data_IF_778905462064
#
_entry.id   IF_778905462064
#
_cell.length_a   1.000
_cell.length_b   1.000
_cell.length_c   1.000
_cell.angle_alpha   90.00
_cell.angle_beta   90.00
_cell.angle_gamma   90.00
#
_symmetry.space_group_name_H-M   'P 1'
#
loop_
_entity.id
_entity.type
_entity.pdbx_description
1 polymer ?
#
# COMPACT_ATOMS: atom_id res chain seq x y z
N UNK A 1 -19.66 -17.86 14.59
CA UNK A 1 -20.32 -19.45 14.55
C UNK A 1 -19.78 -20.26 14.02
N UNK A 2 -18.72 -19.96 13.17
CA UNK A 2 -17.95 -21.25 12.83
C UNK A 2 -16.94 -22.25 13.36
N UNK A 3 -16.75 -22.46 14.32
CA UNK A 3 -16.10 -22.35 15.59
C UNK A 3 -16.30 -24.09 16.02
N UNK A 4 -17.35 -24.81 15.99
CA UNK A 4 -18.28 -25.95 16.35
C UNK A 4 -18.12 -27.26 15.42
N UNK A 5 -18.06 -26.94 14.12
CA UNK A 5 -18.62 -28.55 13.17
C UNK A 5 -17.02 -28.86 12.64
N UNK A 6 -15.56 -27.99 13.17
CA UNK A 6 -14.48 -28.61 13.36
C UNK A 6 -13.94 -29.84 14.24
N UNK A 7 -14.61 -29.77 15.43
CA UNK A 7 -14.17 -31.29 16.77
C UNK A 7 -14.82 -32.18 16.00
N UNK A 8 -15.60 -32.44 15.36
CA UNK A 8 -16.32 -33.68 15.27
C UNK A 8 -15.69 -34.94 13.79
N UNK A 9 -14.52 -34.28 12.95
CA UNK A 9 -13.77 -35.42 12.22
C UNK A 9 -13.12 -36.27 12.50
N UNK A 10 -12.38 -36.27 13.86
CA UNK A 10 -11.35 -36.90 14.36
C UNK A 10 -12.04 -38.18 15.20
N UNK A 11 -13.24 -38.83 15.07
CA UNK A 11 -13.85 -39.82 15.48
C UNK A 11 -13.81 -40.62 14.54
N UNK A 12 -12.85 -41.44 14.61
CA UNK A 12 -13.01 -43.60 13.45
C UNK A 12 -14.55 -43.23 13.53
N UNK A 13 -15.31 -43.95 11.99
CA UNK A 13 -16.18 -43.95 11.90
C UNK A 13 -16.98 -45.46 12.28
N UNK A 14 -17.68 -45.00 12.93
CA UNK A 14 -18.79 -46.69 12.92
C UNK A 14 -18.30 -47.54 12.37
N UNK A 15 -17.90 -47.55 10.47
CA UNK A 15 -17.77 -48.55 9.69
C UNK A 15 -16.14 -49.04 10.36
N UNK A 16 -14.94 -48.42 10.40
CA UNK A 16 -13.72 -48.86 10.81
C UNK A 16 -13.59 -49.01 12.18
N UNK A 17 -14.58 -48.86 13.18
CA UNK A 17 -14.39 -49.69 14.62
C UNK A 17 -15.33 -51.00 13.72
N UNK A 18 -16.14 -51.40 13.64
CA UNK A 18 -16.65 -52.41 13.37
C UNK A 18 -15.76 -53.06 12.37
N UNK A 19 -14.99 -52.57 11.68
CA UNK A 19 -13.77 -53.52 10.46
C UNK A 19 -12.95 -53.83 11.36
N UNK A 20 -12.05 -53.12 12.74
CA UNK A 20 -11.27 -53.80 13.42
C UNK A 20 -11.70 -54.53 14.35
N UNK A 21 -12.74 -54.39 15.17
CA UNK A 21 -13.49 -55.43 15.64
C UNK A 21 -13.76 -57.01 14.88
N UNK A 22 -14.00 -57.28 13.83
CA UNK A 22 -14.20 -58.17 12.69
C UNK A 22 -12.94 -58.75 12.99
N UNK A 23 -11.80 -58.17 12.26
CA UNK A 23 -10.49 -58.37 12.20
C UNK A 23 -9.71 -58.65 13.24
N UNK A 24 -10.06 -58.30 14.34
CA UNK A 24 -9.66 -58.59 15.48
C UNK A 24 -10.33 -60.22 16.50
N UNK A 25 -11.31 -60.09 15.88
CA UNK A 25 -12.59 -61.57 16.06
C UNK A 25 -11.50 -62.70 15.59
N UNK A 26 -11.46 -62.05 13.93
CA UNK A 26 -10.91 -63.62 12.83
C UNK A 26 -9.58 -63.99 13.69
N UNK A 27 -8.59 -62.83 14.04
CA UNK A 27 -7.57 -63.52 14.43
C UNK A 27 -7.46 -64.23 15.65
N UNK A 28 -8.60 -64.31 16.63
CA UNK A 28 -8.74 -64.81 17.80
C UNK A 28 -9.04 -65.83 17.57
N UNK A 29 -10.00 -66.67 16.37
CA UNK A 29 -10.68 -67.69 15.87
C UNK A 29 -9.50 -68.42 15.46
N UNK A 30 -8.68 -67.98 15.00
CA UNK A 30 -7.80 -68.14 13.73
C UNK A 30 -6.45 -68.95 14.69
N UNK A 31 -6.40 -68.05 15.72
CA UNK A 31 -5.33 -68.49 16.85
C UNK A 31 -5.97 -69.66 17.43
N UNK A 32 -7.11 -69.86 17.70
CA UNK A 32 -7.92 -70.93 18.66
C UNK A 32 -8.01 -71.65 17.89
N UNK A 33 -8.30 -71.89 16.63
CA UNK A 33 -8.71 -73.22 15.72
C UNK A 33 -7.15 -73.84 16.00
N UNK A 34 -6.14 -73.18 15.26
CA UNK A 34 -4.84 -73.76 15.45
C UNK A 34 -4.34 -74.56 16.84
N UNK A 35 -4.76 -73.57 18.38
CA UNK A 35 -4.73 -74.02 19.43
C UNK A 35 -5.21 -75.51 19.75
N UNK A 36 -6.65 -75.48 18.99
CA UNK A 36 -7.53 -76.87 19.32
C UNK A 36 -6.71 -78.16 17.86
N UNK A 37 -6.69 -78.08 17.30
CA UNK A 37 -5.70 -78.67 16.06
C UNK A 37 -4.39 -78.91 17.03
N UNK A 38 -3.68 -78.65 18.05
CA UNK A 38 -2.66 -78.91 18.19
C UNK A 38 -2.67 -79.74 19.70
N UNK A 39 -3.76 -79.43 20.44
CA UNK A 39 -4.01 -80.43 21.17
C UNK A 39 -4.06 -81.78 20.94
N UNK A 40 -5.31 -81.57 19.71
CA UNK A 40 -5.71 -83.02 19.31
C UNK A 40 -4.51 -84.02 18.51
N UNK A 41 -3.50 -83.17 18.14
CA UNK A 41 -2.08 -83.90 17.19
C UNK A 41 -1.52 -84.11 18.21
N UNK A 42 -1.41 -83.51 19.72
CA UNK A 42 -0.23 -84.14 20.20
C UNK A 42 -0.76 -85.04 21.30
N UNK A 43 -2.36 -85.49 21.56
CA UNK A 43 -2.94 -86.32 21.72
C UNK A 43 -2.75 -87.86 21.26
N UNK A 44 -2.18 -87.55 20.10
CA UNK A 44 -2.12 -88.92 19.23
C UNK A 44 -0.47 -89.33 18.74
N UNK A 45 0.67 -88.37 19.66
CA UNK A 45 1.86 -88.77 19.17
C UNK A 45 2.45 -89.18 20.40
N UNK A 46 2.54 -90.21 21.06
CA UNK A 46 3.71 -91.15 21.73
C UNK A 46 4.81 -90.66 21.32
N UNK A 47 5.70 -89.85 22.34
CA UNK A 47 7.56 -90.42 22.68
C UNK A 47 7.96 -89.26 21.10
N UNK A 48 8.56 -88.54 20.96
CA UNK A 48 9.56 -88.06 20.79
C UNK A 48 10.37 -86.31 21.30
N UNK A 49 11.09 -86.15 22.24
CA UNK A 49 11.00 -84.64 22.87
C UNK A 49 12.10 -83.68 22.41
N UNK A 50 12.39 -83.74 20.85
CA UNK A 50 13.34 -82.88 20.40
C UNK A 50 13.05 -82.30 19.03
N UNK A 51 12.40 -83.52 18.37
CA UNK A 51 12.00 -82.42 17.17
C UNK A 51 10.64 -81.62 16.58
N UNK A 52 9.62 -82.05 17.88
CA UNK A 52 8.06 -81.34 17.98
C UNK A 52 8.34 -80.28 18.12
N UNK A 53 9.67 -79.35 18.16
CA UNK A 53 9.42 -78.22 19.05
C UNK A 53 10.05 -77.03 17.59
N UNK A 54 10.30 -77.73 16.58
CA UNK A 54 10.80 -77.03 14.90
C UNK A 54 8.98 -76.88 14.71
N UNK A 55 8.23 -78.19 14.63
CA UNK A 55 7.34 -78.09 13.77
C UNK A 55 5.58 -77.43 14.37
N UNK A 56 6.35 -77.36 15.98
CA UNK A 56 5.64 -76.37 16.62
C UNK A 56 5.63 -74.70 16.36
N UNK A 57 7.40 -74.59 15.65
CA UNK A 57 7.01 -73.57 14.99
C UNK A 57 6.61 -72.91 13.86
N UNK A 58 6.75 -74.01 12.93
CA UNK A 58 6.09 -73.73 11.73
C UNK A 58 4.85 -73.75 11.46
N UNK A 59 3.85 -74.61 12.62
CA UNK A 59 2.43 -74.59 12.50
C UNK A 59 1.78 -72.48 13.06
N UNK A 60 2.82 -71.86 13.77
CA UNK A 60 2.48 -70.48 13.87
C UNK A 60 3.32 -69.82 12.52
N UNK A 61 4.11 -70.05 12.11
CA UNK A 61 4.83 -69.93 10.68
C UNK A 61 4.14 -68.90 9.60
N UNK A 62 3.00 -69.64 9.58
CA UNK A 62 1.88 -69.42 8.20
C UNK A 62 0.70 -67.98 8.74
N UNK A 63 0.67 -68.28 9.89
CA UNK A 63 -0.64 -67.23 11.15
C UNK A 63 0.72 -65.85 10.63
N UNK A 64 1.72 -65.92 11.72
CA UNK A 64 3.14 -65.26 11.81
C UNK A 64 2.75 -64.48 10.21
N UNK A 65 3.11 -65.06 9.31
CA UNK A 65 3.79 -64.52 7.89
C UNK A 65 2.82 -63.74 7.21
N UNK A 66 1.19 -64.21 7.98
CA UNK A 66 0.02 -63.64 6.91
C UNK A 66 -0.20 -62.22 7.98
N UNK A 67 -0.19 -62.34 9.47
CA UNK A 67 -0.04 -60.98 10.20
C UNK A 67 0.78 -60.35 10.20
N UNK A 68 2.20 -60.27 9.29
CA UNK A 68 3.36 -59.53 9.15
C UNK A 68 2.99 -59.13 7.80
N UNK A 69 2.15 -59.61 7.03
CA UNK A 69 1.54 -59.34 5.50
C UNK A 69 0.52 -58.02 5.81
N UNK A 70 -0.31 -58.15 6.63
CA UNK A 70 -0.94 -57.45 7.03
C UNK A 70 -0.80 -56.44 7.66
N UNK A 71 0.13 -56.23 9.02
CA UNK A 71 0.54 -55.24 9.52
C UNK A 71 0.88 -54.57 8.28
N UNK A 72 2.31 -55.11 7.45
CA UNK A 72 3.15 -53.90 6.63
C UNK A 72 2.12 -53.75 5.26
N UNK A 73 1.26 -54.10 5.14
CA UNK A 73 0.03 -53.56 4.26
C UNK A 73 -0.75 -52.55 5.00
N UNK A 74 -1.13 -52.48 6.51
CA UNK A 74 -1.46 -51.44 7.11
C UNK A 74 -0.57 -50.15 7.35
N UNK A 75 0.76 -50.62 7.60
CA UNK A 75 1.54 -49.26 7.37
C UNK A 75 2.14 -48.88 5.76
N UNK A 76 2.24 -49.29 4.61
CA UNK A 76 1.90 -49.06 3.45
C UNK A 76 0.59 -48.06 3.42
N UNK A 77 -0.57 -48.22 3.59
CA UNK A 77 -1.82 -47.95 3.88
C UNK A 77 -1.69 -46.34 4.52
N UNK A 78 -1.43 -46.28 5.78
CA UNK A 78 -0.54 -45.07 6.44
C UNK A 78 0.31 -44.38 5.87
N UNK A 79 0.77 -44.87 5.28
CA UNK A 79 1.84 -44.06 4.39
C UNK A 79 1.60 -43.31 3.41
N UNK A 80 0.57 -44.10 2.63
CA UNK A 80 -0.32 -43.56 1.73
C UNK A 80 -1.15 -42.13 2.15
N UNK A 81 -2.09 -42.66 2.82
CA UNK A 81 -2.80 -41.34 3.49
C UNK A 81 -2.16 -40.29 4.04
N UNK A 82 -0.78 -40.59 5.09
CA UNK A 82 0.06 -39.45 5.49
C UNK A 82 0.60 -38.64 4.27
N UNK A 83 1.12 -39.55 2.88
CA UNK A 83 1.58 -38.64 1.76
C UNK A 83 0.23 -37.80 1.44
N UNK A 84 -0.82 -38.20 1.17
CA UNK A 84 -2.16 -37.33 0.73
C UNK A 84 -2.44 -36.02 1.53
N UNK A 85 -2.14 -36.37 2.99
CA UNK A 85 -2.07 -34.90 4.07
C UNK A 85 -1.03 -33.96 4.02
N UNK A 86 -0.22 -34.51 3.83
CA UNK A 86 1.10 -33.42 3.66
C UNK A 86 1.02 -32.88 1.88
N UNK A 87 0.46 -33.91 1.08
CA UNK A 87 0.21 -32.92 -0.30
C UNK A 87 -0.89 -31.77 -0.06
N UNK A 88 -1.92 -32.01 0.92
CA UNK A 88 -3.18 -31.10 0.76
C UNK A 88 -2.26 -29.76 1.82
N UNK A 89 -1.78 -30.49 2.90
CA UNK A 89 -1.15 -29.49 3.81
C UNK A 89 -0.55 -28.46 2.94
N UNK A 90 0.52 -28.77 1.87
CA UNK A 90 1.28 -28.08 1.30
C UNK A 90 0.30 -27.17 0.30
N UNK A 91 -0.58 -27.37 -0.21
CA UNK A 91 -1.24 -26.56 -0.88
C UNK A 91 -2.26 -25.94 -0.49
N UNK A 92 -2.34 -25.92 0.59
CA UNK A 92 -3.44 -25.10 1.82
C UNK A 92 -2.53 -24.23 2.21
N UNK A 93 -1.28 -24.75 2.75
CA UNK A 93 -0.16 -23.17 3.30
C UNK A 93 0.01 -22.92 1.40
N UNK A 94 -0.04 -23.35 0.32
CA UNK A 94 0.72 -21.87 -0.37
C UNK A 94 -0.90 -21.25 -0.51
N UNK A 95 -2.41 -21.68 -0.19
CA UNK A 95 -3.31 -21.11 -0.45
C UNK A 95 -3.19 -19.99 0.48
N UNK A 96 -2.68 -19.83 1.68
CA UNK A 96 -2.72 -18.81 2.94
C UNK A 96 -1.81 -18.23 2.90
N UNK A 97 -0.35 -18.43 1.83
CA UNK A 97 0.50 -17.49 1.73
C UNK A 97 0.32 -16.16 0.38
N UNK A 98 -0.82 -16.82 -0.19
CA UNK A 98 -0.97 -15.85 -1.48
C UNK A 98 -2.15 -15.46 -1.08
N UNK A 99 -3.12 -15.38 -0.11
CA UNK A 99 -4.02 -14.40 0.77
C UNK A 99 -2.79 -13.61 1.57
N UNK A 100 -2.08 -14.15 2.29
CA UNK A 100 -1.43 -12.82 2.89
C UNK A 100 -0.53 -12.08 1.61
N UNK A 101 -0.24 -12.22 0.88
CA UNK A 101 0.32 -11.67 0.41
C UNK A 101 -0.64 -10.25 -0.22
N UNK A 102 -1.56 -10.95 -0.81
CA UNK A 102 -3.14 -10.05 -1.26
C UNK A 102 -3.48 -9.21 0.28
N UNK A 103 -3.63 -9.21 1.41
CA UNK A 103 -3.79 -8.98 2.15
C UNK A 103 -2.73 -7.45 2.65
N UNK A 104 -1.36 -8.36 2.44
CA UNK A 104 -0.43 -7.25 2.68
C UNK A 104 -0.47 -5.96 1.35
N UNK A 105 -1.10 -6.09 0.27
CA UNK A 105 -1.37 -5.33 -0.93
C UNK A 105 -2.37 -4.42 -0.12
N UNK A 106 -3.36 -4.74 0.06
CA UNK A 106 -4.54 -4.11 0.59
C UNK A 106 -4.21 -3.39 1.72
N UNK A 107 -3.48 -3.87 3.16
CA UNK A 107 -3.07 -2.87 4.31
C UNK A 107 -1.79 -1.79 4.28
N UNK A 108 -1.29 -2.37 2.64
CA UNK A 108 -0.51 -1.29 1.95
C UNK A 108 -1.26 0.21 1.76
N UNK A 109 -1.92 -0.33 0.59
CA UNK A 109 -3.08 1.07 0.19
C UNK A 109 -3.69 1.42 1.31
N UNK A 110 -4.28 0.59 2.38
CA UNK A 110 -5.22 1.48 3.23
C UNK A 110 -4.24 2.22 3.80
N UNK A 111 -2.97 2.17 4.44
CA UNK A 111 -2.39 2.80 5.13
C UNK A 111 -1.66 4.28 4.36
N UNK A 112 -1.26 3.91 3.14
CA UNK A 112 -0.91 4.89 2.25
C UNK A 112 -2.60 6.00 2.19
N UNK A 113 -3.60 5.33 2.04
CA UNK A 113 -4.92 6.19 2.00
C UNK A 113 -4.86 7.10 3.10
N UNK A 114 -5.34 6.67 4.05
CA UNK A 114 -5.24 6.85 5.66
C UNK A 114 -4.18 8.13 6.02
N UNK A 115 -2.52 7.75 5.73
CA UNK A 115 -1.82 9.03 5.37
C UNK A 115 -2.00 9.73 4.78
N UNK A 116 -2.67 9.93 3.39
CA UNK A 116 -2.75 10.70 2.30
C UNK A 116 -3.95 11.38 2.88
N UNK A 117 -5.26 11.11 3.13
CA UNK A 117 -5.96 12.07 4.09
C UNK A 117 -5.96 12.38 4.87
N UNK A 118 -5.52 12.22 5.72
CA UNK A 118 -4.85 12.96 7.51
C UNK A 118 -4.15 13.80 6.76
N UNK A 119 -2.80 13.67 5.85
CA UNK A 119 -2.78 15.11 4.95
C UNK A 119 -3.14 16.26 4.32
N UNK A 120 -4.62 15.49 3.73
CA UNK A 120 -5.17 16.45 3.00
C UNK A 120 -6.21 17.19 4.11
N UNK A 121 -6.31 16.66 5.00
CA UNK A 121 -7.08 17.38 5.92
C UNK A 121 -6.26 18.17 6.99
N UNK A 122 -5.02 18.36 6.96
CA UNK A 122 -4.47 18.94 7.79
C UNK A 122 -3.54 19.87 6.73
N UNK A 123 -4.10 19.89 5.37
CA UNK A 123 -3.53 20.97 4.07
C UNK A 123 -4.86 21.96 4.60
N UNK A 124 -6.47 21.16 4.73
CA UNK A 124 -7.34 22.07 5.14
C UNK A 124 -7.63 22.85 6.72
N UNK A 125 -6.53 22.29 7.31
CA UNK A 125 -6.28 23.03 8.58
C UNK A 125 -5.27 24.51 8.70
N UNK A 126 -4.54 23.78 7.97
CA UNK A 126 -3.32 24.71 7.75
C UNK A 126 -4.23 26.11 6.60
N UNK A 127 -4.83 25.68 6.10
CA UNK A 127 -5.67 26.69 5.04
C UNK A 127 -6.63 27.50 6.01
N UNK A 128 -6.73 26.86 6.95
CA UNK A 128 -7.70 27.79 8.26
C UNK A 128 -6.84 28.70 9.44
N UNK A 129 -5.65 28.27 9.42
CA UNK A 129 -5.35 28.94 10.51
C UNK A 129 -4.33 29.77 9.88
N UNK A 130 -3.92 30.24 8.46
CA UNK A 130 -3.73 30.94 7.89
C UNK A 130 -3.62 32.32 8.56
N UNK A 131 -2.92 33.35 8.62
CA UNK A 131 -3.11 34.30 9.44
C UNK A 131 -2.45 35.40 8.89
N UNK A 132 -2.69 36.81 9.14
CA UNK A 132 -2.73 38.33 8.53
C UNK A 132 -2.82 39.10 9.58
N UNK A 133 -2.30 40.13 9.77
CA UNK A 133 -3.21 41.30 11.19
C UNK A 133 -4.35 41.70 10.93
N UNK A 134 -4.86 41.41 9.33
CA UNK A 134 -6.11 42.20 8.58
C UNK A 134 -6.96 40.77 8.31
N UNK A 135 -6.68 39.10 8.06
CA UNK A 135 -7.55 38.36 7.04
C UNK A 135 -7.02 36.91 8.11
N UNK A 136 -7.53 36.57 8.01
CA UNK A 136 -7.64 34.40 7.98
C UNK A 136 -8.35 34.15 7.16
N UNK A 137 -8.20 32.08 7.58
CA UNK A 137 -8.39 31.40 5.99
C UNK A 137 -7.91 31.95 5.20
N UNK A 138 -9.21 31.57 4.41
CA UNK A 138 -9.06 31.68 2.73
C UNK A 138 -8.71 33.11 2.31
N UNK A 139 -9.31 34.17 3.18
CA UNK A 139 -9.49 35.28 3.08
C UNK A 139 -7.72 35.64 2.67
N UNK A 140 -6.51 35.32 3.22
CA UNK A 140 -5.07 35.75 3.58
C UNK A 140 -4.84 35.12 1.88
N UNK A 141 -5.06 33.78 1.50
CA UNK A 141 -5.03 33.68 -0.13
C UNK A 141 -5.65 34.38 -0.92
N UNK A 142 -6.68 35.43 -1.05
CA UNK A 142 -7.27 36.06 -1.70
C UNK A 142 -6.67 37.27 -1.77
N UNK A 143 -6.39 37.39 -0.64
CA UNK A 143 -5.79 39.09 -0.47
C UNK A 143 -4.49 38.87 -1.06
N UNK A 144 -3.19 37.88 -0.54
CA UNK A 144 -2.20 37.82 -1.52
C UNK A 144 -1.41 37.57 -2.52
N UNK A 145 -2.93 36.92 -3.60
CA UNK A 145 -3.10 36.55 -4.86
C UNK A 145 -3.25 38.33 -5.34
N UNK A 146 -3.95 39.10 -4.13
CA UNK A 146 -4.12 40.37 -5.20
C UNK A 146 -3.04 41.42 -4.87
N UNK A 147 -2.23 40.76 -4.50
CA UNK A 147 -1.06 41.90 -3.69
C UNK A 147 -0.09 41.38 -4.71
N UNK A 148 0.28 40.34 -5.32
CA UNK A 148 0.99 39.39 -6.28
C UNK A 148 0.78 39.81 -7.60
N UNK A 149 -0.40 39.79 -7.78
CA UNK A 149 -1.31 40.44 -8.93
C UNK A 149 -1.28 42.04 -9.10
N UNK A 150 -1.18 42.60 -8.27
CA UNK A 150 -1.05 43.68 -8.65
C UNK A 150 0.36 44.25 -8.63
N UNK A 151 1.66 43.44 -8.44
CA UNK A 151 2.79 43.81 -8.62
C UNK A 151 3.46 43.27 -9.92
N UNK A 152 2.72 42.61 -10.55
CA UNK A 152 3.50 41.96 -11.95
C UNK A 152 3.29 42.97 -12.46
N UNK A 153 1.89 44.43 -12.89
CA UNK A 153 1.88 45.46 -13.44
C UNK A 153 1.27 46.21 -12.52
N UNK A 154 1.39 47.48 -13.60
CA UNK A 154 0.77 48.60 -13.34
C UNK A 154 -1.07 48.50 -13.25
N UNK A 155 -1.34 48.03 -14.37
CA UNK A 155 -2.21 47.77 -15.05
C UNK A 155 -3.16 46.97 -14.25
N UNK A 156 -2.75 46.13 -13.91
CA UNK A 156 -3.13 45.19 -12.40
C UNK A 156 -3.47 45.70 -11.55
N UNK A 157 -2.49 46.43 -10.82
CA UNK A 157 -2.74 47.35 -9.77
C UNK A 157 -4.11 48.28 -10.08
N UNK A 158 -3.90 49.06 -11.23
CA UNK A 158 -5.32 49.80 -11.70
C UNK A 158 -6.35 49.20 -11.85
N UNK A 159 -6.94 48.33 -12.06
CA UNK A 159 -8.10 47.02 -12.11
C UNK A 159 -8.42 47.09 -10.34
N UNK A 160 -7.66 46.60 -9.75
CA UNK A 160 -7.40 46.55 -8.33
C UNK A 160 -7.91 47.62 -7.27
N UNK A 161 -7.99 48.86 -7.86
CA UNK A 161 -8.57 50.37 -7.54
C UNK A 161 -8.06 50.76 -6.37
N UNK A 162 -6.46 50.01 -6.30
CA UNK A 162 -5.65 50.58 -4.76
C UNK A 162 -6.07 49.39 -3.66
N UNK A 163 -6.76 48.64 -3.63
CA UNK A 163 -7.03 47.25 -2.68
C UNK A 163 -5.89 46.18 -2.66
N UNK A 164 -4.81 46.63 -2.17
CA UNK A 164 -3.77 45.87 -2.14
C UNK A 164 -3.11 45.94 -0.21
N UNK A 165 -2.82 45.07 0.27
CA UNK A 165 -2.13 45.46 1.90
C UNK A 165 -0.63 45.41 1.30
N UNK A 166 0.17 45.00 0.54
CA UNK A 166 1.53 45.95 -0.13
C UNK A 166 1.22 46.84 -0.69
N UNK A 167 2.45 48.23 -0.32
CA UNK A 167 2.18 49.33 -1.28
C UNK A 167 2.31 48.95 -3.17
N UNK A 168 1.74 49.61 -3.76
CA UNK A 168 1.95 49.66 -5.41
C UNK A 168 3.65 49.53 -5.90
N UNK A 169 3.60 48.92 -6.80
CA UNK A 169 4.88 48.66 -7.75
C UNK A 169 4.89 50.51 -8.13
N UNK A 170 6.50 51.32 -7.69
CA UNK A 170 6.59 52.61 -7.92
C UNK A 170 6.98 53.12 -9.15
N UNK A 171 7.27 51.55 -9.76
CA UNK A 171 8.08 51.60 -11.24
C UNK A 171 7.02 52.46 -12.47
N UNK A 172 8.04 52.81 -13.19
CA UNK A 172 7.12 53.25 -14.84
C UNK A 172 6.18 52.15 -15.78
N UNK A 173 5.93 52.62 -16.79
CA UNK A 173 5.16 51.45 -17.48
C UNK A 173 6.58 51.23 -18.64
N UNK A 174 7.27 51.63 -18.58
CA UNK A 174 8.41 51.36 -18.79
C UNK A 174 8.88 49.57 -18.51
N UNK A 175 8.58 49.22 -17.14
CA UNK A 175 9.50 48.51 -17.21
C UNK A 175 8.59 46.77 -17.02
N UNK A 176 8.02 47.05 -17.75
CA UNK A 176 6.97 45.76 -17.90
C UNK A 176 7.71 45.09 -18.98
N UNK A 177 8.29 43.56 -18.00
CA UNK A 177 8.65 42.31 -18.68
C UNK A 177 8.70 41.86 -20.22
N UNK A 178 9.64 42.06 -21.30
CA UNK A 178 9.05 41.94 -22.75
C UNK A 178 9.49 40.40 -22.54
N UNK A 179 10.55 39.44 -21.74
CA UNK A 179 10.91 38.16 -21.58
C UNK A 179 11.06 37.92 -20.33
N UNK A 180 11.29 36.47 -20.35
CA UNK A 180 11.44 35.59 -19.32
C UNK A 180 12.35 35.65 -18.60
N UNK A 181 13.36 36.80 -19.10
CA UNK A 181 14.66 36.69 -18.12
C UNK A 181 14.49 38.54 -17.41
N UNK A 182 13.65 39.11 -18.10
CA UNK A 182 13.08 40.42 -17.49
C UNK A 182 12.00 40.40 -16.43
N UNK A 183 11.46 39.20 -16.63
CA UNK A 183 10.33 38.65 -16.03
C UNK A 183 10.79 38.06 -14.27
N UNK A 184 11.94 36.83 -14.44
CA UNK A 184 12.91 36.50 -13.24
C UNK A 184 13.19 37.07 -12.14
N UNK A 185 13.68 38.47 -13.32
CA UNK A 185 14.31 39.79 -12.38
C UNK A 185 13.57 40.80 -11.49
N UNK A 186 12.61 40.84 -12.15
CA UNK A 186 11.94 41.18 -11.32
C UNK A 186 10.70 40.91 -10.24
N UNK A 187 10.26 39.44 -10.79
CA UNK A 187 10.06 38.59 -9.84
C UNK A 187 10.69 38.35 -8.23
N UNK A 188 11.85 38.06 -8.69
CA UNK A 188 13.16 37.66 -8.05
C UNK A 188 12.98 39.17 -6.55
N UNK A 189 12.73 40.38 -7.10
CA UNK A 189 13.27 42.00 -6.34
C UNK A 189 12.12 41.94 -5.18
N UNK A 190 10.97 41.11 -6.11
CA UNK A 190 9.57 41.76 -5.24
C UNK A 190 9.10 40.41 -3.99
N UNK A 191 9.48 39.18 -4.72
CA UNK A 191 8.87 38.40 -3.48
C UNK A 191 9.55 37.70 -2.51
N UNK A 192 11.21 38.12 -3.41
CA UNK A 192 11.66 38.19 -1.68
C UNK A 192 11.45 39.82 -0.48
N UNK A 193 11.55 40.66 -1.53
CA UNK A 193 11.85 41.44 -0.54
C UNK A 193 10.25 42.15 0.30
N UNK A 194 9.44 41.51 -0.11
CA UNK A 194 7.99 42.45 0.28
C UNK A 194 7.17 41.38 0.29
N UNK A 195 6.94 40.54 -0.58
CA UNK A 195 5.95 39.57 -0.23
C UNK A 195 6.11 37.84 1.01
N UNK A 196 7.24 37.70 0.21
CA UNK A 196 7.82 36.90 2.25
C UNK A 196 7.97 37.69 3.25
N UNK A 197 8.11 38.51 3.07
CA UNK A 197 8.48 39.33 4.85
C UNK A 197 6.87 39.82 5.50
N UNK A 198 6.26 39.81 4.06
CA UNK A 198 4.47 39.83 4.46
C UNK A 198 3.96 38.68 4.63
N UNK A 199 3.84 37.43 4.16
CA UNK A 199 3.11 36.56 3.64
C UNK A 199 3.80 34.93 4.46
N UNK A 200 5.36 35.48 4.38
CA UNK A 200 5.73 34.10 4.76
C UNK A 200 5.99 33.40 5.82
N UNK A 201 5.82 33.56 7.09
CA UNK A 201 5.17 33.27 8.51
C UNK A 201 3.82 32.36 8.11
N UNK A 202 2.64 32.92 6.58
CA UNK A 202 1.55 32.24 6.83
C UNK A 202 1.89 31.21 5.13
N UNK A 203 2.85 31.60 4.96
CA UNK A 203 2.79 30.59 3.47
C UNK A 203 3.66 29.46 3.17
N UNK A 204 5.09 30.10 4.03
CA UNK A 204 6.05 28.82 3.89
C UNK A 204 5.76 27.38 4.79
N UNK A 205 4.87 27.48 5.89
CA UNK A 205 4.25 26.20 6.50
C UNK A 205 2.92 25.61 5.04
N UNK A 206 2.11 26.37 4.75
CA UNK A 206 1.08 26.00 3.48
C UNK A 206 1.90 25.19 2.51
N UNK A 207 2.80 26.20 1.54
CA UNK A 207 3.69 25.27 0.63
C UNK A 207 4.49 24.48 0.62
N UNK A 208 5.30 24.47 1.96
CA UNK A 208 6.04 23.07 2.15
C UNK A 208 5.30 22.05 2.36
N UNK A 209 3.96 21.71 3.49
CA UNK A 209 3.17 20.78 3.12
C UNK A 209 2.45 20.20 2.33
N UNK A 210 1.84 21.44 1.54
CA UNK A 210 1.31 20.98 0.17
C UNK A 210 2.35 20.48 -0.65
N UNK A 211 3.42 20.96 -0.76
CA UNK A 211 4.74 19.86 -1.23
C UNK A 211 4.86 18.39 -0.84
N UNK A 212 5.06 18.58 0.66
CA UNK A 212 4.87 17.46 0.97
C UNK A 212 4.18 16.30 0.76
N UNK A 213 2.73 16.73 0.60
CA UNK A 213 1.41 15.90 -0.16
C UNK A 213 1.79 15.47 -1.22
N UNK A 214 2.29 15.92 -2.19
CA UNK A 214 2.86 15.05 -3.90
C UNK A 214 3.84 14.70 -3.72
N UNK A 215 5.42 14.80 -3.14
CA UNK A 215 6.38 14.24 -2.39
C UNK A 215 5.69 12.94 -1.58
N UNK A 216 4.90 12.82 -1.48
CA UNK A 216 4.06 11.46 -0.47
C UNK A 216 3.50 10.58 -1.15
N UNK A 217 3.11 11.00 -2.62
CA UNK A 217 2.78 10.48 -3.57
C UNK A 217 3.98 10.07 -4.72
N UNK A 218 4.67 10.83 -5.46
CA UNK A 218 5.79 10.45 -5.45
C UNK A 218 6.62 9.27 -5.19
N UNK A 219 6.80 9.47 -3.75
CA UNK A 219 7.67 7.95 -3.58
C UNK A 219 6.88 6.93 -2.96
N UNK A 220 5.76 6.84 -3.18
CA UNK A 220 5.18 5.71 -2.73
C UNK A 220 4.84 4.49 -4.32
N UNK A 221 4.64 3.52 -3.31
CA UNK A 221 4.91 2.14 -4.85
C UNK A 221 3.83 1.85 -5.14
N UNK A 222 2.62 2.95 -5.21
CA UNK A 222 1.70 2.91 -5.81
C UNK A 222 1.90 3.38 -7.74
N UNK A 223 0.84 2.44 -8.27
CA UNK A 223 1.11 2.21 -10.23
C UNK A 223 0.72 4.24 -10.58
N UNK A 224 1.60 4.52 -12.07
CA UNK A 224 1.59 5.54 -12.25
C UNK A 224 -0.26 6.43 -12.38
N UNK A 225 -0.76 5.36 -12.93
CA UNK A 225 -2.28 6.27 -12.74
C UNK A 225 -2.96 6.06 -11.24
N UNK A 226 -2.50 5.41 -10.60
CA UNK A 226 -2.94 5.56 -8.79
C UNK A 226 -2.49 7.18 -8.49
N UNK A 227 -1.04 7.37 -8.55
CA UNK A 227 -0.35 8.49 -8.16
C UNK A 227 -0.89 9.69 -8.70
N UNK A 228 -1.36 9.92 -9.85
CA UNK A 228 -2.17 10.84 -11.24
C UNK A 228 -3.62 10.76 -10.43
N UNK A 229 -4.33 9.74 -9.95
CA UNK A 229 -5.64 10.10 -9.83
C UNK A 229 -5.41 10.66 -8.37
N UNK A 230 -4.46 10.35 -7.25
CA UNK A 230 -4.04 10.62 -5.95
C UNK A 230 -4.32 12.62 -6.08
N UNK A 231 -3.37 12.78 -7.12
CA UNK A 231 -2.89 14.31 -7.61
C UNK A 231 -3.76 14.98 -7.83
N UNK A 232 -4.39 14.09 -8.74
CA UNK A 232 -6.15 14.68 -8.99
C UNK A 232 -6.81 15.20 -7.74
N UNK A 233 -6.91 14.73 -6.80
CA UNK A 233 -7.93 14.76 -5.57
C UNK A 233 -7.04 15.64 -5.10
N UNK A 234 -6.24 16.45 -4.84
CA UNK A 234 -5.38 17.43 -4.18
C UNK A 234 -6.08 18.63 -5.28
N UNK A 235 -5.47 18.46 -6.46
CA UNK A 235 -5.65 19.69 -7.24
C UNK A 235 -7.59 19.99 -7.27
N UNK A 236 -7.92 19.09 -7.23
CA UNK A 236 -9.35 19.43 -7.51
C UNK A 236 -9.69 20.43 -5.59
N UNK A 237 -9.38 20.59 -5.09
CA UNK A 237 -9.46 21.57 -3.77
C UNK A 237 -8.67 22.75 -3.92
N UNK A 238 -7.44 22.48 -4.57
CA UNK A 238 -7.24 24.08 -4.83
C UNK A 238 -7.97 25.04 -5.72
N UNK A 239 -7.85 26.27 -4.77
CA UNK A 239 -8.71 27.47 -6.05
C UNK A 239 -7.89 28.39 -7.00
N UNK A 240 -8.25 29.18 -7.60
CA UNK A 240 -7.88 30.02 -8.94
C UNK A 240 -6.86 30.85 -8.32
N UNK A 241 -6.79 31.01 -7.19
CA UNK A 241 -5.76 31.84 -6.07
C UNK A 241 -4.97 31.08 -5.62
N UNK A 242 -5.20 30.05 -5.25
CA UNK A 242 -3.64 28.77 -5.03
C UNK A 242 -2.94 28.53 -5.93
N UNK A 243 -3.84 28.60 -7.03
CA UNK A 243 -2.82 27.98 -8.33
C UNK A 243 -2.27 29.19 -8.46
N UNK A 244 -2.47 30.42 -8.80
CA UNK A 244 -1.75 31.63 -9.10
C UNK A 244 -0.71 31.68 -8.00
N UNK A 245 -0.65 31.57 -6.96
CA UNK A 245 0.01 31.95 -6.14
C UNK A 245 1.09 30.56 -5.97
N UNK A 246 0.86 29.63 -6.32
CA UNK A 246 1.76 28.08 -6.61
C UNK A 246 2.73 28.50 -8.09
N UNK A 247 1.94 29.17 -9.18
CA UNK A 247 2.72 29.46 -10.28
C UNK A 247 3.79 29.94 -10.24
N UNK A 248 3.73 31.56 -9.24
CA UNK A 248 4.89 31.97 -8.92
C UNK A 248 5.81 31.18 -8.02
N UNK A 249 5.01 30.31 -6.76
CA UNK A 249 6.25 29.82 -6.12
C UNK A 249 7.06 28.87 -6.46
N UNK A 250 6.54 28.56 -7.34
CA UNK A 250 7.46 27.41 -7.90
C UNK A 250 9.07 27.64 -8.93
N UNK A 251 8.80 28.96 -9.20
CA UNK A 251 10.09 29.70 -9.88
C UNK A 251 11.01 29.68 -8.92
N UNK A 252 10.99 30.03 -7.23
CA UNK A 252 11.61 30.69 -6.88
C UNK A 252 12.49 29.66 -6.17
N UNK A 253 13.95 30.19 -6.33
CA UNK A 253 15.24 29.43 -5.75
C UNK A 253 14.70 29.57 -4.01
N UNK A 254 15.45 28.24 -3.61
CA UNK A 254 14.94 27.57 -2.07
C UNK A 254 13.85 27.67 -1.24
N UNK A 255 12.55 27.92 -2.10
CA UNK A 255 11.36 27.53 -2.01
C UNK A 255 10.00 26.71 -3.16
N UNK A 256 10.23 26.48 -4.10
CA UNK A 256 9.29 26.05 -4.86
C UNK A 256 10.62 25.07 -5.73
N UNK A 257 11.06 25.80 -6.35
CA UNK A 257 12.62 25.17 -7.14
C UNK A 257 13.12 24.50 -6.50
N UNK A 258 14.22 23.55 -7.01
CA UNK A 258 13.68 22.59 -8.06
C UNK A 258 12.73 21.53 -7.73
N UNK A 259 12.07 20.99 -6.45
CA UNK A 259 11.51 20.57 -6.14
C UNK A 259 9.95 20.07 -6.19
N UNK A 260 9.18 21.11 -5.85
CA UNK A 260 7.60 21.70 -6.18
C UNK A 260 7.43 21.86 -7.85
N UNK A 261 8.59 22.26 -8.48
CA UNK A 261 8.42 23.00 -9.44
C UNK A 261 8.74 21.83 -10.49
N UNK A 262 9.10 20.66 -10.27
CA UNK A 262 9.48 19.28 -10.74
C UNK A 262 8.11 18.53 -10.49
N UNK A 263 7.14 18.65 -9.16
CA UNK A 263 6.25 17.74 -8.86
C UNK A 263 5.01 18.18 -9.76
N UNK A 264 5.05 19.89 -10.07
CA UNK A 264 4.13 20.45 -10.55
C UNK A 264 3.87 19.76 -12.24
N UNK A 265 4.58 19.76 -12.32
CA UNK A 265 5.33 19.19 -13.94
C UNK A 265 4.75 17.74 -13.90
N UNK A 266 5.03 16.88 -12.88
CA UNK A 266 4.65 15.35 -13.39
C UNK A 266 3.26 15.06 -12.60
N UNK A 267 2.84 15.76 -11.85
CA UNK A 267 1.17 15.74 -11.48
C UNK A 267 0.41 16.63 -12.32
N UNK A 268 0.45 17.61 -13.12
CA UNK A 268 0.27 18.82 -13.70
C UNK A 268 -1.00 19.58 -12.93
N UNK A 269 -0.29 20.18 -12.09
CA UNK A 269 -0.91 20.54 -11.00
C UNK A 269 -1.68 22.36 -11.42
N UNK A 270 -1.46 23.01 -12.76
CA UNK A 270 -1.72 23.47 -13.14
C UNK A 270 -2.54 23.63 -14.70
N UNK A 271 -3.13 22.23 -14.68
CA UNK A 271 -4.08 21.87 -15.73
C UNK A 271 -5.24 23.16 -15.80
N UNK A 272 -5.77 23.05 -14.88
CA UNK A 272 -7.50 24.07 -14.61
C UNK A 272 -7.14 25.15 -14.31
N UNK A 273 -5.84 25.69 -14.17
CA UNK A 273 -5.36 27.30 -13.95
C UNK A 273 -5.88 28.47 -15.03
N UNK A 274 -6.22 29.42 -14.92
CA UNK A 274 -6.72 30.42 -15.31
C UNK A 274 -5.84 31.29 -15.52
N UNK A 275 -5.14 31.29 -17.09
CA UNK A 275 -3.70 32.06 -17.42
C UNK A 275 -4.12 33.71 -17.40
N UNK A 276 -5.58 33.80 -17.55
CA UNK A 276 -5.71 35.28 -17.84
C UNK A 276 -5.17 36.08 -17.18
N UNK A 277 -5.16 36.05 -15.73
CA UNK A 277 -4.66 36.91 -15.35
C UNK A 277 -3.14 36.58 -14.80
N UNK A 278 -2.86 36.18 -14.96
CA UNK A 278 -0.75 36.24 -15.71
C UNK A 278 -0.65 36.99 -16.19
N UNK A 279 -0.20 38.80 -16.08
CA UNK A 279 0.17 39.32 -16.56
C UNK A 279 0.95 40.05 -16.52
N UNK A 280 2.41 40.68 -16.84
CA UNK A 280 2.17 40.16 -18.14
C UNK A 280 2.47 38.55 -19.51
N UNK A 281 2.40 38.90 -20.42
CA UNK A 281 2.76 37.46 -20.69
C UNK A 281 3.87 36.90 -19.96
N UNK A 282 4.92 37.60 -20.68
CA UNK A 282 6.56 37.28 -20.16
C UNK A 282 6.46 36.97 -18.85
N UNK A 283 5.44 36.66 -17.76
CA UNK A 283 5.53 35.74 -16.79
C UNK A 283 5.28 34.35 -17.00
N UNK A 284 3.94 34.22 -17.50
CA UNK A 284 3.54 32.93 -18.50
C UNK A 284 4.48 32.24 -18.90
N UNK A 285 4.94 32.53 -19.78
CA UNK A 285 6.35 31.97 -20.36
C UNK A 285 7.51 31.54 -19.97
N UNK A 286 7.76 32.54 -19.13
CA UNK A 286 8.97 31.91 -17.69
C UNK A 286 8.23 31.10 -17.26
N UNK A 287 7.03 30.54 -16.27
CA UNK A 287 6.28 29.70 -15.95
C UNK A 287 6.33 28.40 -16.66
N UNK A 288 6.27 28.02 -17.69
CA UNK A 288 5.82 27.48 -19.06
C UNK A 288 7.43 26.98 -19.25
N UNK A 289 8.37 27.74 -19.38
CA UNK A 289 9.95 27.52 -19.82
C UNK A 289 10.41 26.68 -18.54
N UNK A 290 10.75 27.09 -17.65
CA UNK A 290 11.02 26.67 -16.12
C UNK A 290 10.36 24.90 -16.34
N UNK A 291 8.59 24.89 -16.52
CA UNK A 291 8.30 23.77 -16.19
C UNK A 291 9.00 22.88 -17.23
N UNK A 292 8.45 23.27 -18.62
CA UNK A 292 9.63 22.38 -19.86
C UNK A 292 11.00 22.03 -19.56
N UNK A 293 11.97 23.19 -19.04
CA UNK A 293 13.22 22.73 -18.97
C UNK A 293 13.27 21.97 -17.04
N UNK A 294 12.67 21.81 -16.12
CA UNK A 294 12.95 21.15 -15.00
C UNK A 294 13.26 19.71 -15.13
N UNK A 295 14.30 19.26 -14.49
CA UNK A 295 14.57 17.91 -14.81
C UNK A 295 14.40 17.34 -13.18
N UNK A 296 14.11 15.87 -12.95
CA UNK A 296 13.60 15.35 -11.35
C UNK A 296 14.48 15.34 -10.92
N UNK A 297 14.50 16.07 -9.87
CA UNK A 297 15.74 16.56 -8.92
C UNK A 297 15.98 15.01 -7.75
N UNK A 298 15.05 13.93 -7.71
CA UNK A 298 14.76 12.68 -7.05
C UNK A 298 15.55 12.19 -7.10
N UNK A 299 16.08 12.04 -9.02
CA UNK A 299 17.20 10.88 -8.89
C UNK A 299 19.02 10.64 -8.59
#
# INVERSE_FOLDING_TARGET
MKNKEQNSSDALSKKQVIAIVITAIVILILWLLNLIVLIKHHSNAANSPIGDRGTFGDMFGAVNSLFSGLAFGGIIWTILLQRNELKLQREESKQSRDEAIEQNKTLRLQRFENTFFNMLTLQNEIVKSLQTPRFTGRLVISQAQKDLFAFLSIENYNKLNGLTNLAPRTNSLSDTPQNHSSARAMLDNFYHKKFYDYYGNSFNHYFRHLYHIFKFIYFSKLERNEKKFYAGLIRAQLSQEELYLISFNILMEDYGKPNFLFLTKEYDILQNFDWTDVNPIAFKELIEYELINVSNPFT
#
